data_IF_752889522835
#
_entry.id   IF_752889522835
#
_cell.length_a   1.000
_cell.length_b   1.000
_cell.length_c   1.000
_cell.angle_alpha   90.00
_cell.angle_beta   90.00
_cell.angle_gamma   90.00
#
_symmetry.space_group_name_H-M   'P 1'
#
loop_
_entity.id
_entity.type
_entity.pdbx_description
1 polymer ?
#
# COMPACT_ATOMS: atom_id res chain seq x y z
N UNK A 1 17.90 -11.05 -18.79
CA UNK A 1 17.61 -9.61 -18.06
C UNK A 1 16.46 -8.74 -18.65
N UNK A 2 15.50 -9.40 -18.05
CA UNK A 2 14.29 -8.35 -18.51
C UNK A 2 13.76 -7.23 -17.05
N UNK A 3 13.94 -6.83 -16.33
CA UNK A 3 13.73 -6.30 -15.48
C UNK A 3 13.69 -4.58 -15.51
N UNK A 4 13.76 -4.10 -16.85
CA UNK A 4 14.21 -2.40 -17.33
C UNK A 4 13.07 -2.60 -18.26
N UNK A 5 12.45 -3.19 -18.57
CA UNK A 5 10.63 -3.05 -19.56
C UNK A 5 9.65 -2.17 -18.55
N UNK A 6 9.56 -0.76 -18.89
CA UNK A 6 8.81 -0.24 -17.98
C UNK A 6 7.16 -0.72 -17.88
N UNK A 7 6.92 -1.78 -18.41
CA UNK A 7 5.77 -2.22 -18.33
C UNK A 7 5.18 -2.52 -16.79
N UNK A 8 4.18 -1.76 -16.72
CA UNK A 8 3.56 -2.04 -15.45
C UNK A 8 3.23 -3.77 -14.96
N UNK A 9 3.66 -4.56 -14.28
CA UNK A 9 3.54 -6.14 -13.96
C UNK A 9 2.17 -6.18 -14.20
N UNK A 10 1.48 -7.14 -15.29
CA UNK A 10 0.12 -7.43 -15.46
C UNK A 10 -0.57 -7.89 -14.36
N UNK A 11 -0.55 -8.36 -12.80
CA UNK A 11 -1.02 -8.31 -11.47
C UNK A 11 -1.65 -7.02 -11.65
N UNK A 12 -1.02 -6.29 -11.32
CA UNK A 12 -1.01 -4.89 -10.68
C UNK A 12 -1.93 -3.91 -11.93
N UNK A 13 -1.98 -3.61 -12.82
CA UNK A 13 -2.78 -3.55 -13.60
C UNK A 13 -4.15 -3.84 -13.46
N UNK A 14 -4.34 -5.69 -13.25
CA UNK A 14 -5.88 -6.37 -13.11
C UNK A 14 -6.06 -6.16 -11.52
N UNK A 15 -5.09 -5.61 -10.47
CA UNK A 15 -5.62 -5.16 -9.64
C UNK A 15 -6.98 -3.87 -9.45
N UNK A 16 -5.91 -2.97 -9.74
CA UNK A 16 -6.10 -1.54 -10.13
C UNK A 16 -7.38 -1.55 -10.89
N UNK A 17 -7.19 -2.37 -11.82
CA UNK A 17 -8.27 -2.74 -12.76
C UNK A 17 -9.95 -3.48 -12.55
N UNK A 18 -9.54 -4.19 -11.33
CA UNK A 18 -10.65 -4.73 -11.03
C UNK A 18 -11.68 -3.78 -9.91
N UNK A 19 -10.77 -3.01 -9.35
CA UNK A 19 -11.39 -1.63 -8.61
C UNK A 19 -11.65 -0.75 -9.10
N UNK A 20 -11.40 -0.15 -10.64
CA UNK A 20 -11.51 0.88 -11.60
C UNK A 20 -13.59 0.55 -11.66
N UNK A 21 -14.08 -0.14 -12.16
CA UNK A 21 -15.34 -0.13 -11.65
C UNK A 21 -16.51 0.03 -10.43
N UNK A 22 -15.37 -0.08 -9.42
CA UNK A 22 -16.05 0.03 -7.79
C UNK A 22 -15.54 1.75 -8.08
N UNK A 23 -14.51 1.80 -7.96
CA UNK A 23 -14.17 3.66 -8.13
C UNK A 23 -14.86 4.53 -9.00
N UNK A 24 -15.89 5.75 -7.95
CA UNK A 24 -16.72 6.18 -8.86
C UNK A 24 -17.85 5.84 -9.92
N UNK A 25 -18.14 4.64 -9.71
CA UNK A 25 -19.24 3.99 -10.04
C UNK A 25 -20.58 4.38 -9.15
N UNK A 26 -20.52 4.17 -7.61
CA UNK A 26 -21.35 5.15 -6.59
C UNK A 26 -20.86 5.99 -5.58
N UNK A 27 -21.81 6.33 -4.91
CA UNK A 27 -21.15 7.15 -3.75
C UNK A 27 -20.83 5.97 -2.40
N UNK A 28 -21.88 5.23 -2.65
CA UNK A 28 -21.60 3.85 -1.48
C UNK A 28 -20.65 2.95 -1.46
N UNK A 29 -20.12 2.53 -2.86
CA UNK A 29 -18.76 1.83 -3.12
C UNK A 29 -17.47 2.56 -3.19
N UNK A 30 -17.51 3.85 -3.40
CA UNK A 30 -16.10 4.51 -3.12
C UNK A 30 -16.13 4.75 -1.37
N UNK A 31 -17.36 4.75 -0.91
CA UNK A 31 -17.30 4.85 0.79
C UNK A 31 -16.97 3.78 1.31
N UNK A 32 -17.30 2.33 0.74
CA UNK A 32 -16.71 0.94 1.41
C UNK A 32 -15.36 0.93 0.61
N UNK A 33 -14.59 1.05 -0.32
CA UNK A 33 -13.34 0.87 -0.48
C UNK A 33 -12.69 1.93 0.60
N UNK A 34 -13.18 3.21 0.89
CA UNK A 34 -12.13 3.57 1.78
C UNK A 34 -12.54 2.96 3.10
N UNK A 35 -13.51 2.44 3.91
CA UNK A 35 -13.50 1.84 4.48
C UNK A 35 -12.68 0.59 5.00
N UNK A 36 -12.72 -0.09 3.80
CA UNK A 36 -11.57 -1.24 4.19
C UNK A 36 -10.29 -1.22 3.71
N UNK A 37 -10.15 -0.60 2.66
CA UNK A 37 -8.36 -0.66 2.51
C UNK A 37 -7.71 0.90 3.14
N UNK A 38 -8.95 2.41 3.15
CA UNK A 38 -8.04 2.72 3.79
C UNK A 38 -8.08 3.40 5.63
N UNK A 39 -8.66 1.53 5.88
CA UNK A 39 -9.29 2.08 7.26
C UNK A 39 -8.81 0.57 8.03
N UNK A 40 -9.72 -0.38 7.57
CA UNK A 40 -9.43 -1.49 8.49
C UNK A 40 -8.35 -2.26 8.09
N UNK A 41 -7.67 -2.46 6.65
CA UNK A 41 -6.39 -3.04 6.29
C UNK A 41 -5.55 -2.64 6.55
N UNK A 42 -5.13 -0.77 7.12
CA UNK A 42 -4.08 -0.07 7.93
C UNK A 42 -3.84 -0.94 8.77
N UNK A 43 -5.30 -0.47 9.74
CA UNK A 43 -5.02 -1.23 11.07
C UNK A 43 -4.93 -2.32 10.95
N UNK A 44 -5.24 -3.61 10.50
CA UNK A 44 -4.91 -4.71 10.46
C UNK A 44 -3.48 -5.27 10.08
N UNK A 45 -2.90 -4.40 8.74
CA UNK A 45 -1.69 -5.00 8.59
C UNK A 45 -0.43 -4.30 9.73
N UNK A 46 -1.04 -2.97 10.03
CA UNK A 46 -0.01 -2.66 10.67
C UNK A 46 0.34 -3.40 12.28
N UNK A 47 -0.77 -3.57 12.52
CA UNK A 47 -0.58 -4.59 14.64
C UNK A 47 0.32 -5.84 13.56
N UNK A 48 0.06 -6.68 12.72
CA UNK A 48 0.96 -7.68 12.01
C UNK A 48 2.43 -7.06 12.04
N UNK A 49 2.67 -6.24 10.85
CA UNK A 49 3.61 -5.82 10.76
C UNK A 49 4.54 -5.34 12.03
N UNK A 50 4.14 -4.29 12.55
CA UNK A 50 4.96 -3.38 13.53
C UNK A 50 4.44 -3.69 14.70
N UNK A 51 3.42 -4.20 15.05
CA UNK A 51 2.67 -4.48 16.47
C UNK A 51 3.51 -5.89 16.86
N UNK A 52 3.55 -6.63 15.67
CA UNK A 52 4.32 -8.17 16.29
C UNK A 52 5.01 -8.54 15.54
N UNK A 53 5.55 -8.21 14.64
CA UNK A 53 6.51 -9.10 13.81
C UNK A 53 7.34 -8.35 13.73
N UNK A 54 7.71 -7.06 13.33
CA UNK A 54 8.98 -6.30 13.90
C UNK A 54 9.33 -6.26 14.66
N UNK A 55 8.38 -5.81 16.43
CA UNK A 55 8.94 -5.60 17.61
C UNK A 55 9.08 -7.14 17.95
N UNK A 56 9.16 -8.88 17.34
CA UNK A 56 9.65 -9.92 17.99
C UNK A 56 11.08 -9.89 16.76
N UNK A 57 11.27 -9.28 16.12
CA UNK A 57 12.52 -9.32 15.30
C UNK A 57 13.60 -8.41 16.37
N UNK A 58 13.08 -7.63 16.53
CA UNK A 58 14.17 -6.54 17.22
C UNK A 58 14.70 -7.21 18.39
N UNK A 59 14.43 -8.79 18.87
CA UNK A 59 14.68 -9.48 20.07
C UNK A 59 16.14 -10.01 19.47
N UNK A 60 16.30 -10.31 18.04
CA UNK A 60 17.31 -10.76 17.22
C UNK A 60 18.52 -9.68 16.72
N UNK A 61 17.80 -8.71 15.82
CA UNK A 61 18.31 -7.75 15.12
C UNK A 61 18.20 -6.27 15.80
N UNK A 62 18.93 -5.45 15.30
CA UNK A 62 19.28 -4.26 15.62
C UNK A 62 18.15 -3.54 14.85
N UNK A 63 17.00 -2.50 15.47
CA UNK A 63 15.99 -1.68 15.29
C UNK A 63 15.69 -1.29 13.39
N UNK A 64 16.99 -0.87 13.10
CA UNK A 64 17.05 -0.42 11.50
C UNK A 64 17.09 -1.11 10.62
N UNK A 65 17.56 -2.92 11.04
CA UNK A 65 17.59 -4.04 10.00
C UNK A 65 16.08 -4.91 10.55
N UNK A 66 15.50 -4.72 11.32
CA UNK A 66 14.24 -5.12 11.61
C UNK A 66 13.48 -3.93 11.00
N UNK A 67 13.30 -2.92 10.86
CA UNK A 67 12.47 -2.11 10.08
C UNK A 67 12.35 -2.62 8.45
N UNK A 68 14.00 -2.50 8.19
CA UNK A 68 13.86 -3.14 6.75
C UNK A 68 13.57 -4.71 6.26
N UNK A 69 13.60 -5.20 7.07
CA UNK A 69 12.92 -6.85 6.99
C UNK A 69 11.83 -6.78 7.32
N UNK A 70 11.26 -6.36 7.92
CA UNK A 70 9.56 -6.09 8.11
C UNK A 70 9.31 -4.80 7.10
N UNK A 71 9.56 -4.00 6.47
CA UNK A 71 8.90 -3.47 5.33
C UNK A 71 9.47 -4.69 3.98
N UNK A 72 10.51 -5.52 3.67
CA UNK A 72 10.65 -6.71 2.96
C UNK A 72 9.64 -7.87 2.70
N UNK A 73 9.20 -8.37 3.95
CA UNK A 73 8.42 -9.53 4.28
C UNK A 73 6.87 -8.63 3.83
N UNK A 74 6.60 -7.54 4.38
CA UNK A 74 5.07 -6.64 4.01
C UNK A 74 5.28 -6.67 2.40
N UNK A 75 6.00 -6.19 1.42
CA UNK A 75 5.95 -6.07 0.37
C UNK A 75 5.86 -7.57 -0.40
N UNK A 76 6.77 -8.77 0.19
CA UNK A 76 6.58 -9.79 0.09
C UNK A 76 4.93 -10.57 0.25
N UNK A 77 4.65 -10.39 0.73
CA UNK A 77 3.01 -10.37 1.54
C UNK A 77 2.14 -10.21 0.37
N UNK A 78 2.34 -9.52 -0.41
CA UNK A 78 1.16 -8.34 -1.19
C UNK A 78 1.25 -9.49 -2.60
N UNK A 79 2.02 -10.05 -2.74
CA UNK A 79 2.50 -11.46 -3.92
C UNK A 79 2.10 -10.26 -5.45
N UNK A 80 2.55 -9.15 -5.33
CA UNK A 80 2.74 -8.18 -6.72
C UNK A 80 4.08 -7.76 -6.92
N UNK A 81 5.47 -8.34 -7.46
CA UNK A 81 6.44 -8.58 -7.93
C UNK A 81 6.98 -7.13 -8.47
N UNK A 82 6.24 -6.14 -9.21
CA UNK A 82 6.29 -5.11 -9.71
C UNK A 82 5.74 -3.96 -8.53
N UNK A 83 4.88 -4.16 -7.90
CA UNK A 83 4.86 -3.18 -6.38
C UNK A 83 5.94 -3.59 -5.87
N UNK A 84 6.77 -4.49 -5.73
CA UNK A 84 7.65 -4.79 -4.71
C UNK A 84 8.78 -3.78 -4.26
N UNK A 85 9.25 -2.76 -5.08
CA UNK A 85 9.89 -1.53 -4.97
C UNK A 85 9.45 -0.47 -4.19
N UNK A 86 8.12 -0.36 -4.27
CA UNK A 86 7.08 1.09 -4.06
C UNK A 86 6.63 0.25 -2.45
N UNK A 87 5.96 -0.89 -2.22
CA UNK A 87 5.69 -1.99 -1.20
C UNK A 87 6.75 -1.78 0.11
N UNK A 88 8.24 -1.90 -0.79
CA UNK A 88 9.18 -2.31 -0.07
C UNK A 88 9.41 -0.78 0.76
N UNK A 89 9.48 0.40 -0.31
CA UNK A 89 10.30 1.61 0.50
C UNK A 89 8.84 2.17 1.48
N UNK A 90 7.67 1.81 0.66
CA UNK A 90 6.05 2.46 1.96
C UNK A 90 6.45 1.33 2.63
N UNK A 91 6.73 0.44 2.80
CA UNK A 91 7.10 -0.81 4.58
C UNK A 91 7.98 -0.37 5.16
N UNK A 92 9.05 -0.53 4.80
CA UNK A 92 10.15 0.03 5.47
C UNK A 92 10.21 2.06 6.10
N UNK A 93 9.78 2.52 5.77
CA UNK A 93 9.42 4.02 5.45
C UNK A 93 8.38 4.01 7.35
N UNK A 94 7.09 2.89 7.37
CA UNK A 94 6.49 2.55 8.29
C UNK A 94 7.44 1.95 9.38
N UNK A 95 8.06 1.32 9.01
CA UNK A 95 8.77 0.68 10.01
C UNK A 95 9.36 1.46 10.86
N UNK A 96 10.25 2.68 10.47
CA UNK A 96 11.27 3.47 11.17
C UNK A 96 10.15 4.73 11.87
N UNK A 97 8.52 4.88 11.46
CA UNK A 97 7.95 6.05 11.83
C UNK A 97 7.72 5.32 12.99
N UNK A 98 7.24 4.11 13.30
CA UNK A 98 7.15 3.47 14.46
C UNK A 98 8.06 3.18 15.60
N UNK A 99 9.44 2.55 14.83
CA UNK A 99 10.83 3.02 15.72
C UNK A 99 10.57 4.55 16.15
N UNK A 100 10.92 5.39 15.61
CA UNK A 100 10.84 6.52 16.38
C UNK A 100 9.89 6.63 17.55
N UNK A 101 8.46 6.80 16.91
CA UNK A 101 7.32 6.88 17.70
C UNK A 101 6.81 6.45 19.10
N UNK A 102 6.96 4.85 18.73
CA UNK A 102 6.53 4.02 19.54
C UNK A 102 4.95 3.75 19.48
N UNK A 103 4.58 4.50 18.69
CA UNK A 103 3.11 4.46 18.48
C UNK A 103 2.77 4.43 17.38
N UNK A 104 1.62 2.64 17.62
CA UNK A 104 0.49 2.80 16.35
C UNK A 104 -0.11 3.06 15.20
N UNK A 105 -0.27 3.96 16.05
CA UNK A 105 -1.28 4.85 15.28
C UNK A 105 -0.40 5.94 14.40
N UNK A 106 0.89 5.60 14.60
CA UNK A 106 1.83 6.85 13.43
C UNK A 106 1.86 6.06 12.35
N UNK A 107 2.45 4.76 12.28
CA UNK A 107 1.91 4.26 11.00
C UNK A 107 0.69 3.66 10.27
N UNK A 108 -0.56 4.03 10.98
CA UNK A 108 -1.74 3.63 10.68
C UNK A 108 -2.10 4.19 10.19
N UNK A 109 -2.21 5.92 10.29
CA UNK A 109 -2.37 6.86 9.72
C UNK A 109 -1.62 7.05 8.50
N UNK A 110 -0.39 6.94 8.30
CA UNK A 110 0.39 7.17 7.29
C UNK A 110 -0.20 6.16 6.27
N UNK A 111 -0.71 5.17 6.55
CA UNK A 111 -1.04 4.05 5.63
C UNK A 111 -2.28 4.05 5.35
N UNK A 112 -2.89 4.95 6.02
CA UNK A 112 -4.44 4.95 5.59
C UNK A 112 -4.60 6.38 4.42
N UNK A 113 -3.42 7.26 5.41
CA UNK A 113 -3.34 8.33 4.31
C UNK A 113 -3.42 8.07 2.70
N UNK A 114 -2.46 6.63 2.57
CA UNK A 114 -1.39 6.50 1.52
C UNK A 114 -2.69 5.97 0.34
N UNK A 115 -3.26 4.73 1.24
CA UNK A 115 -4.05 4.21 0.66
C UNK A 115 -5.38 4.84 0.06
N UNK A 116 -6.09 6.23 1.31
CA UNK A 116 -6.98 6.70 0.49
C UNK A 116 -6.54 7.96 -0.35
N UNK A 117 -5.49 8.15 -0.30
CA UNK A 117 -5.26 9.16 -1.42
C UNK A 117 -5.21 8.77 -2.52
N UNK A 118 -4.89 7.71 -2.69
CA UNK A 118 -4.59 6.84 -4.02
C UNK A 118 -6.13 7.24 -4.47
N UNK A 119 -7.16 5.99 -3.96
CA UNK A 119 -8.35 6.12 -4.22
C UNK A 119 -9.14 7.37 -4.67
N UNK A 120 -8.98 8.21 -3.72
CA UNK A 120 -9.68 9.55 -4.06
C UNK A 120 -8.99 9.99 -5.18
N UNK A 121 -7.38 10.39 -5.67
CA UNK A 121 -7.37 10.29 -6.57
C UNK A 121 -7.61 10.10 -7.91
N UNK A 122 -7.92 8.71 -7.90
CA UNK A 122 -8.49 7.89 -9.18
C UNK A 122 -10.02 8.24 -8.84
N UNK A 123 -10.03 8.25 -7.97
CA UNK A 123 -12.12 9.04 -7.96
C UNK A 123 -11.63 10.18 -8.74
N UNK A 124 -11.19 10.66 -8.63
CA UNK A 124 -11.60 12.20 -8.59
C UNK A 124 -10.84 12.71 -10.44
N UNK A 125 -9.70 12.24 -10.58
CA UNK A 125 -9.62 11.74 -12.66
C UNK A 125 -10.76 11.60 -13.02
N UNK A 126 -11.40 10.15 -12.61
CA UNK A 126 -12.54 9.14 -13.26
C UNK A 126 -14.14 10.31 -13.04
N UNK A 127 -14.00 11.22 -12.05
CA UNK A 127 -14.89 12.59 -12.29
C UNK A 127 -14.51 13.18 -13.47
N UNK A 128 -13.55 13.43 -13.53
CA UNK A 128 -13.21 14.73 -14.42
C UNK A 128 -13.48 14.01 -15.86
N UNK A 129 -13.70 12.71 -16.34
CA UNK A 129 -13.91 12.11 -17.37
C UNK A 129 -12.82 11.54 -18.11
N UNK A 130 -11.37 11.15 -17.52
CA UNK A 130 -10.48 10.98 -17.60
C UNK A 130 -10.67 9.46 -17.54
N UNK A 131 -10.30 8.64 -18.63
CA UNK A 131 -9.96 7.10 -19.18
C UNK A 131 -8.66 6.70 -17.75
N UNK A 132 -8.88 6.39 -16.74
CA UNK A 132 -7.77 5.97 -15.79
C UNK A 132 -7.12 4.45 -16.16
N UNK A 133 -7.70 4.16 -17.17
CA UNK A 133 -6.99 2.69 -18.18
C UNK A 133 -5.95 3.21 -18.45
N UNK A 134 -6.30 4.08 -19.62
CA UNK A 134 -5.29 4.73 -20.25
C UNK A 134 -4.36 4.95 -19.27
N UNK A 135 -4.65 5.80 -18.24
CA UNK A 135 -3.20 6.22 -16.99
C UNK A 135 -2.63 5.33 -16.83
N UNK A 136 -3.67 3.87 -16.34
CA UNK A 136 -2.59 3.20 -15.36
C UNK A 136 -1.45 2.05 -16.68
N UNK A 137 -2.62 2.36 -18.35
CA UNK A 137 -1.60 1.20 -18.75
C UNK A 137 -1.20 2.40 -20.13
N UNK A 138 -1.16 3.42 -19.99
CA UNK A 138 -0.07 4.12 -20.91
C UNK A 138 1.38 4.85 -20.26
N UNK A 139 2.34 3.87 -19.95
CA UNK A 139 3.54 4.51 -20.00
C UNK A 139 4.62 2.86 -20.00
#
# INVERSE_FOLDING_TARGET
MSAFNGEPPQRETDALARLLPLIGSSSISTASLLGITGVLAPILEETVFRGFFMVSLTKWVPTPLAAVISGAVFALAHLTPGQFPQLFVLGTALGFSYAQTRNLLTPITIHALWNSGVILLLTFLQLQGYDIREIIQGT
#
